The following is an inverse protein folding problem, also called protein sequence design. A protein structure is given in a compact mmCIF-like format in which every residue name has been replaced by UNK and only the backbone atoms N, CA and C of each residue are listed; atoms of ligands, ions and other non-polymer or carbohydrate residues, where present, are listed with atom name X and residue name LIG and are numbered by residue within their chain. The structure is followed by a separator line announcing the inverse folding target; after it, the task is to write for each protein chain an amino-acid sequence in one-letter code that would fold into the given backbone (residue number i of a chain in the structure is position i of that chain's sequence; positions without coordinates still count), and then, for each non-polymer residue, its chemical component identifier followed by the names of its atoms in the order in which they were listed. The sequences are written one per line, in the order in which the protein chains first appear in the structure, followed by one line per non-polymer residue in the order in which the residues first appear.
data_IF_680363390097
#
_entry.id   IF_680363390097
#
_cell.length_a   1.000
_cell.length_b   1.000
_cell.length_c   1.000
_cell.angle_alpha   90.00
_cell.angle_beta   90.00
_cell.angle_gamma   90.00
#
_symmetry.space_group_name_H-M   'P 1'
#
loop_
_entity.id
_entity.type
_entity.pdbx_description
1 polymer ?
#
# COMPACT_ATOMS: atom_id res chain seq x y z
N UNK A 1 5.23 8.02 1.03
CA UNK A 1 5.76 7.10 1.94
C UNK A 1 7.27 6.65 1.69
N UNK A 2 8.08 6.65 0.39
CA UNK A 2 8.86 6.22 0.00
C UNK A 2 9.93 6.63 0.51
N UNK A 3 9.88 8.27 1.33
CA UNK A 3 11.19 8.85 1.74
C UNK A 3 11.09 8.61 3.51
N UNK A 4 9.82 8.78 3.97
CA UNK A 4 9.77 8.93 5.26
C UNK A 4 9.77 7.41 5.68
N UNK A 5 9.94 6.00 5.43
CA UNK A 5 10.16 4.66 6.19
C UNK A 5 11.90 4.76 5.96
N UNK A 6 12.84 5.01 4.53
CA UNK A 6 13.83 4.95 4.55
C UNK A 6 14.19 5.85 5.88
N UNK A 7 14.45 6.62 6.25
CA UNK A 7 14.28 7.52 7.00
C UNK A 7 14.42 7.10 8.18
N UNK A 8 13.19 7.02 8.65
CA UNK A 8 13.04 6.32 9.82
C UNK A 8 13.84 4.84 10.41
N UNK A 9 13.53 4.07 9.50
CA UNK A 9 14.59 2.99 9.08
C UNK A 9 16.23 2.99 9.83
N UNK A 10 16.79 3.77 8.98
CA UNK A 10 17.66 4.78 8.81
C UNK A 10 18.45 5.45 10.26
N UNK A 11 17.28 5.86 10.84
CA UNK A 11 17.31 6.70 12.51
C UNK A 11 16.72 6.09 13.61
N UNK A 12 16.46 4.53 13.63
CA UNK A 12 16.05 3.99 14.00
C UNK A 12 17.19 3.03 14.88
N UNK A 13 18.33 2.62 14.22
CA UNK A 13 19.58 2.03 14.97
C UNK A 13 20.35 3.20 15.48
N UNK A 14 20.34 4.42 15.20
CA UNK A 14 21.02 5.43 15.59
C UNK A 14 20.42 5.54 16.70
N UNK A 15 19.60 6.05 17.10
CA UNK A 15 18.35 5.84 18.20
C UNK A 15 18.50 4.94 19.57
N UNK A 16 18.98 3.73 18.67
CA UNK A 16 18.96 2.43 19.43
C UNK A 16 20.43 2.76 20.57
N UNK A 17 21.05 2.84 19.40
CA UNK A 17 22.76 3.24 20.08
C UNK A 17 23.04 4.55 20.77
N UNK A 18 22.60 5.51 20.94
CA UNK A 18 22.36 6.42 22.07
C UNK A 18 21.41 6.25 23.40
N UNK A 19 20.47 5.40 23.02
CA UNK A 19 19.56 4.81 24.11
C UNK A 19 20.24 3.58 25.01
N UNK A 20 21.24 2.82 24.44
CA UNK A 20 22.03 2.34 24.98
C UNK A 20 23.01 2.49 25.44
N UNK A 21 23.66 3.56 25.15
CA UNK A 21 24.96 4.54 25.96
C UNK A 21 24.30 5.14 27.30
N UNK A 22 22.80 4.71 27.73
CA UNK A 22 22.14 5.44 29.15
C UNK A 22 22.43 4.24 30.18
N UNK A 23 23.26 4.36 30.67
CA UNK A 23 23.58 3.62 32.09
C UNK A 23 22.46 3.10 32.74
N UNK A 24 21.79 3.43 33.01
CA UNK A 24 20.33 3.84 34.22
C UNK A 24 18.93 2.89 33.54
N UNK A 25 18.26 2.03 33.74
CA UNK A 25 17.49 1.08 33.28
C UNK A 25 15.91 1.55 33.34
N UNK A 26 15.98 2.47 33.92
CA UNK A 26 14.32 3.70 34.28
C UNK A 26 14.29 4.32 33.27
N UNK A 27 15.56 5.15 32.87
CA UNK A 27 15.74 6.31 31.95
C UNK A 27 15.88 6.04 30.71
N UNK A 28 16.73 4.38 30.37
CA UNK A 28 16.27 3.93 29.21
C UNK A 28 14.89 3.48 29.05
N UNK A 29 14.28 3.04 29.51
CA UNK A 29 12.85 2.85 29.39
C UNK A 29 12.44 4.30 29.07
N UNK A 30 12.28 5.03 29.85
CA UNK A 30 10.90 5.94 29.57
C UNK A 30 11.81 6.96 28.71
N UNK A 31 13.42 6.59 28.03
CA UNK A 31 14.29 7.72 26.72
C UNK A 31 12.98 7.02 25.35
N UNK A 32 13.19 5.53 25.48
CA UNK A 32 12.54 4.82 24.08
C UNK A 32 11.21 4.93 24.35
N UNK A 33 10.40 4.96 25.29
CA UNK A 33 9.13 5.47 25.27
C UNK A 33 9.21 6.92 24.85
N UNK A 34 9.75 7.92 24.65
CA UNK A 34 9.58 9.12 24.36
C UNK A 34 10.06 9.16 22.88
N UNK A 35 11.21 8.41 22.49
CA UNK A 35 11.61 8.24 21.08
C UNK A 35 10.88 7.68 20.30
N UNK A 36 9.60 6.60 20.95
CA UNK A 36 8.59 5.30 20.09
C UNK A 36 7.59 6.80 19.81
N UNK A 37 7.27 7.43 20.96
CA UNK A 37 5.85 8.24 20.53
C UNK A 37 6.05 9.90 19.60
N UNK A 38 7.37 10.33 19.44
CA UNK A 38 7.83 10.90 19.04
C UNK A 38 8.15 10.39 17.23
N UNK A 39 8.36 9.24 17.40
CA UNK A 39 8.69 8.58 16.01
C UNK A 39 7.39 8.52 15.68
N UNK A 40 6.23 7.76 16.29
CA UNK A 40 5.01 7.95 15.91
C UNK A 40 4.23 9.06 15.56
N UNK A 41 4.46 10.06 16.41
CA UNK A 41 3.88 11.61 16.29
C UNK A 41 4.44 11.79 14.87
N UNK A 42 5.91 11.96 14.36
CA UNK A 42 6.13 12.42 13.01
C UNK A 42 5.51 11.62 11.79
N UNK A 43 5.22 10.00 11.75
CA UNK A 43 4.82 9.30 10.88
C UNK A 43 2.85 9.86 10.60
N UNK A 44 2.37 10.15 11.56
CA UNK A 44 1.12 10.49 11.89
C UNK A 44 1.23 11.95 11.37
N UNK A 45 1.97 12.95 11.16
CA UNK A 45 2.20 14.19 10.74
C UNK A 45 1.96 14.00 9.36
N UNK A 46 3.37 13.23 9.29
CA UNK A 46 3.57 12.50 7.53
C UNK A 46 2.45 11.63 6.77
N UNK A 47 1.74 11.43 7.11
CA UNK A 47 0.26 10.40 6.40
C UNK A 47 -0.69 11.68 6.52
N UNK A 48 -1.04 13.01 7.58
CA UNK A 48 -1.86 13.39 7.55
C UNK A 48 -1.88 14.88 6.45
N UNK A 49 -0.36 14.91 6.49
CA UNK A 49 -0.34 15.96 5.39
C UNK A 49 -0.26 15.61 3.99
N UNK A 50 0.17 13.88 3.55
CA UNK A 50 -0.32 13.29 2.47
C UNK A 50 -1.90 13.42 2.27
N UNK A 51 -2.49 12.55 3.13
CA UNK A 51 -3.93 12.68 3.23
C UNK A 51 -4.83 14.13 2.48
N UNK A 52 -4.13 15.69 3.30
CA UNK A 52 -4.82 16.33 3.00
C UNK A 52 -4.32 16.69 1.10
N UNK A 53 -3.07 16.75 0.54
CA UNK A 53 -2.45 16.36 -0.74
C UNK A 53 -3.38 15.84 -1.27
N UNK A 54 -3.86 14.46 -1.23
CA UNK A 54 -4.83 13.56 -2.03
C UNK A 54 -5.99 13.85 -2.15
N UNK A 55 -6.48 14.82 -0.61
CA UNK A 55 -7.48 14.99 -0.75
C UNK A 55 -7.77 16.77 -1.88
N UNK A 56 -7.24 17.53 -1.96
CA UNK A 56 -6.80 18.35 -2.86
C UNK A 56 -6.57 18.19 -4.21
N UNK A 57 -6.03 16.61 -4.48
CA UNK A 57 -5.78 16.18 -5.72
C UNK A 57 -6.79 15.69 -6.11
N UNK A 58 -8.21 15.06 -5.57
CA UNK A 58 -9.17 14.39 -5.16
C UNK A 58 -10.14 16.05 -6.28
N UNK A 59 -10.16 16.43 -5.22
CA UNK A 59 -11.02 17.60 -5.82
C UNK A 59 -10.84 18.44 -7.03
N UNK A 60 -9.48 18.22 -7.92
CA UNK A 60 -8.97 18.87 -8.64
C UNK A 60 -9.98 18.49 -10.43
N UNK A 61 -10.64 20.07 -10.59
CA UNK A 61 -11.30 19.65 -12.27
C UNK A 61 -10.53 19.05 -13.08
N UNK A 62 -9.35 19.19 -12.98
CA UNK A 62 -8.64 18.37 -14.03
C UNK A 62 -8.35 16.74 -13.73
N UNK A 63 -9.29 15.93 -14.55
CA UNK A 63 -9.50 14.69 -14.77
C UNK A 63 -8.05 13.71 -14.98
N UNK A 64 -7.06 14.14 -14.85
CA UNK A 64 -5.45 13.97 -14.97
C UNK A 64 -5.18 13.58 -13.53
N UNK A 65 -5.43 14.73 -12.92
CA UNK A 65 -5.17 15.14 -11.58
C UNK A 65 -5.74 14.49 -10.64
N UNK A 66 -7.13 14.62 -10.64
CA UNK A 66 -8.06 13.46 -9.74
C UNK A 66 -8.18 12.22 -10.33
N UNK A 67 -8.27 11.62 -11.13
CA UNK A 67 -8.38 10.44 -11.89
C UNK A 67 -7.82 9.08 -11.65
N UNK A 68 -6.31 9.91 -11.90
CA UNK A 68 -5.10 9.14 -12.01
C UNK A 68 -5.34 7.54 -10.95
N UNK A 69 -5.52 8.05 -9.34
CA UNK A 69 -5.92 6.79 -8.67
C UNK A 69 -6.89 6.16 -8.48
N UNK A 70 -7.92 7.04 -9.17
CA UNK A 70 -9.14 5.52 -9.70
C UNK A 70 -8.83 5.34 -10.97
N UNK A 71 -7.68 5.42 -11.67
CA UNK A 71 -7.55 5.46 -13.58
C UNK A 71 -6.76 3.61 -13.03
N UNK A 72 -5.47 3.82 -12.13
CA UNK A 72 -4.62 2.17 -11.60
C UNK A 72 -5.70 1.58 -10.87
N UNK A 73 -6.70 1.65 -10.17
CA UNK A 73 -8.01 1.08 -9.91
C UNK A 73 -8.72 -0.15 -11.04
N UNK A 74 -9.06 0.81 -11.43
CA UNK A 74 -9.82 0.39 -13.01
C UNK A 74 -9.00 -0.09 -13.66
N UNK A 75 -7.69 -0.37 -14.41
CA UNK A 75 -6.84 -1.29 -15.04
C UNK A 75 -6.56 -2.08 -14.69
N UNK A 76 -6.29 -2.57 -12.99
CA UNK A 76 -6.09 -3.75 -12.19
C UNK A 76 -7.55 -4.37 -12.13
N UNK A 77 -8.74 -4.14 -12.00
CA UNK A 77 -9.97 -4.07 -11.73
C UNK A 77 -10.33 -4.94 -13.72
N UNK A 78 -9.79 -4.53 -14.32
CA UNK A 78 -10.54 -4.68 -15.29
C UNK A 78 -9.30 -5.42 -16.15
N UNK A 79 -7.82 -5.72 -15.52
CA UNK A 79 -7.26 -7.19 -15.58
C UNK A 79 -7.42 -8.42 -15.35
N UNK A 80 -7.77 -8.08 -14.16
CA UNK A 80 -8.60 -9.42 -13.42
C UNK A 80 -9.79 -9.67 -13.75
N UNK A 81 -11.01 -8.96 -14.49
CA UNK A 81 -12.12 -9.40 -15.30
C UNK A 81 -11.58 -10.26 -16.50
N UNK A 82 -10.82 -9.49 -17.09
CA UNK A 82 -9.63 -10.15 -18.53
C UNK A 82 -9.28 -12.11 -18.00
N UNK A 83 -8.53 -11.94 -17.25
CA UNK A 83 -8.21 -13.32 -16.52
C UNK A 83 -9.00 -14.08 -16.21
N UNK A 84 -10.05 -14.09 -15.31
CA UNK A 84 -10.97 -14.64 -14.56
C UNK A 84 -12.38 -14.73 -15.00
N UNK A 85 -12.66 -13.89 -16.03
CA UNK A 85 -13.95 -14.28 -17.45
C UNK A 85 -13.61 -14.10 -18.67
N UNK A 86 -12.75 -13.11 -19.28
CA UNK A 86 -12.19 -13.19 -20.15
C UNK A 86 -11.87 -14.04 -21.21
N UNK A 87 -10.30 -14.88 -20.33
CA UNK A 87 -9.90 -16.26 -20.68
C UNK A 87 -11.03 -17.19 -20.73
N UNK A 88 -11.41 -17.70 -19.53
CA UNK A 88 -12.19 -18.57 -20.08
C UNK A 88 -13.08 -18.56 -20.96
N UNK A 89 -13.99 -17.69 -21.01
CA UNK A 89 -15.37 -17.28 -22.21
C UNK A 89 -14.28 -17.51 -23.64
N UNK A 90 -12.74 -16.59 -23.97
CA UNK A 90 -12.35 -16.90 -24.90
C UNK A 90 -11.74 -18.49 -25.31
N UNK A 91 -11.30 -18.94 -24.58
CA UNK A 91 -10.78 -20.14 -24.23
C UNK A 91 -11.69 -21.11 -25.24
N UNK A 92 -13.14 -20.86 -24.73
CA UNK A 92 -14.60 -21.22 -24.79
C UNK A 92 -14.78 -21.16 -26.49
N UNK A 93 -14.61 -19.91 -26.64
CA UNK A 93 -15.32 -19.20 -28.31
C UNK A 93 -14.07 -20.12 -29.20
N UNK A 94 -12.68 -20.18 -28.79
CA UNK A 94 -11.71 -20.60 -29.68
C UNK A 94 -11.74 -22.15 -29.79
N UNK A 95 -12.48 -22.85 -28.69
CA UNK A 95 -12.51 -24.61 -29.19
C UNK A 95 -13.87 -24.48 -30.04
N UNK A 96 -14.34 -23.61 -29.98
CA UNK A 96 -15.72 -23.70 -31.16
C UNK A 96 -14.76 -23.59 -32.59
N UNK A 97 -14.32 -22.67 -32.22
CA UNK A 97 -15.01 -21.58 -33.60
C UNK A 97 -12.83 -21.66 -34.62
N UNK A 98 -11.62 -22.15 -33.72
CA UNK A 98 -10.78 -22.48 -34.13
C UNK A 98 -10.00 -23.59 -32.76
N UNK A 99 -10.03 -24.37 -33.58
CA UNK A 99 -9.13 -25.26 -31.68
C UNK A 99 -7.86 -24.90 -32.82
N UNK A 100 -7.18 -25.18 -31.50
CA UNK A 100 -5.35 -24.92 -31.29
C UNK A 100 -4.86 -23.59 -31.79
N UNK A 101 -5.39 -22.91 -31.83
CA UNK A 101 -5.01 -21.07 -31.92
C UNK A 101 -4.32 -21.21 -30.08
N UNK A 102 -3.54 -20.85 -30.00
CA UNK A 102 -2.73 -20.37 -28.88
C UNK A 102 -3.29 -19.45 -28.23
N UNK A 103 -3.60 -19.46 -26.83
CA UNK A 103 -4.00 -18.55 -26.26
C UNK A 103 -3.11 -17.10 -25.85
N UNK A 104 -3.05 -16.38 -26.32
CA UNK A 104 -1.92 -15.30 -25.57
C UNK A 104 -1.94 -15.64 -24.40
N UNK A 105 -0.96 -15.09 -23.36
CA UNK A 105 -0.84 -15.17 -21.59
C UNK A 105 -0.85 -13.88 -21.26
N UNK A 106 -1.69 -13.33 -20.09
CA UNK A 106 -1.38 -12.32 -19.59
C UNK A 106 -0.36 -12.52 -18.29
N UNK A 107 0.74 -11.51 -18.62
CA UNK A 107 1.50 -12.19 -17.07
C UNK A 107 0.26 -11.75 -15.72
N UNK A 108 0.35 -12.52 -15.05
CA UNK A 108 -0.46 -12.09 -14.34
C UNK A 108 0.30 -11.51 -12.74
N UNK A 109 1.73 -12.10 -12.80
CA UNK A 109 2.66 -11.90 -11.60
C UNK A 109 3.00 -9.96 -11.67
N UNK A 110 2.57 -9.78 -12.47
CA UNK A 110 2.88 -8.06 -12.85
C UNK A 110 1.53 -7.88 -12.49
N UNK A 111 0.36 -8.17 -12.49
CA UNK A 111 -1.00 -7.94 -12.17
C UNK A 111 -1.34 -8.17 -10.62
N UNK A 112 -0.78 -8.74 -10.34
CA UNK A 112 -0.85 -9.52 -8.82
C UNK A 112 -0.15 -8.47 -7.77
N UNK A 113 1.18 -8.44 -8.43
CA UNK A 113 2.13 -7.27 -8.03
C UNK A 113 1.98 -5.88 -7.90
N UNK A 114 1.22 -5.59 -8.65
CA UNK A 114 0.44 -4.13 -8.50
C UNK A 114 -0.98 -4.09 -7.74
N UNK A 115 -1.69 -5.39 -8.37
CA UNK A 115 -2.72 -5.39 -7.25
C UNK A 115 -2.88 -5.20 -5.76
N UNK A 116 -1.87 -6.59 -5.66
CA UNK A 116 -2.16 -6.50 -3.59
C UNK A 116 -1.56 -5.36 -2.90
N UNK A 117 -0.75 -4.77 -3.55
CA UNK A 117 -0.41 -3.48 -2.82
C UNK A 117 -1.01 -2.22 -3.25
N UNK A 118 -2.34 -2.52 -3.55
CA UNK A 118 -3.15 -1.50 -3.72
C UNK A 118 -4.37 -1.80 -2.96
N UNK A 119 -4.57 -3.19 -2.83
CA UNK A 119 -5.28 -3.33 -2.15
C UNK A 119 -4.91 -3.57 -0.79
N UNK A 120 -3.30 -3.07 -0.32
CA UNK A 120 -2.81 -3.21 0.12
C UNK A 120 -3.34 -2.94 1.31
N UNK A 121 -3.30 -3.14 3.05
CA UNK A 121 -3.40 -2.32 4.21
C UNK A 121 -4.53 -2.12 4.35
N UNK A 122 -5.53 -2.05 3.14
CA UNK A 122 -7.06 -2.36 3.64
C UNK A 122 -7.55 -3.59 4.93
N UNK A 123 -6.87 -4.34 4.82
CA UNK A 123 -7.27 -5.46 5.13
C UNK A 123 -6.44 -5.02 6.53
N UNK A 124 -5.49 -4.54 6.71
CA UNK A 124 -4.70 -4.32 7.80
C UNK A 124 -5.44 -3.29 9.05
N UNK A 125 -6.29 -2.12 8.14
CA UNK A 125 -6.93 -1.46 8.76
C UNK A 125 -8.33 -2.14 9.37
N UNK A 126 -8.94 -2.99 8.71
CA UNK A 126 -9.77 -3.57 8.83
C UNK A 126 -9.59 -4.63 10.10
N UNK A 127 -8.58 -5.29 10.21
CA UNK A 127 -8.01 -5.99 11.11
C UNK A 127 -7.72 -5.04 12.51
N UNK A 128 -7.29 -4.20 12.45
CA UNK A 128 -7.18 -3.26 13.47
C UNK A 128 -8.64 -2.69 13.87
N UNK A 129 -9.63 -2.65 13.12
CA UNK A 129 -11.06 -2.17 13.51
C UNK A 129 -11.68 -3.62 14.63
N UNK A 130 -10.79 -4.70 13.64
CA UNK A 130 -12.06 -6.12 14.10
C UNK A 130 -11.05 -6.70 15.23
N UNK A 131 -10.17 -5.73 15.46
CA UNK A 131 -9.25 -5.93 16.75
C UNK A 131 -9.94 -5.07 18.16
N UNK A 132 -10.45 -4.06 17.69
CA UNK A 132 -10.88 -2.84 18.52
C UNK A 132 -9.72 -1.60 18.78
N UNK A 133 -8.44 -1.85 17.95
CA UNK A 133 -7.50 -1.07 18.75
C UNK A 133 -7.79 -0.12 17.98
N UNK A 134 -8.55 0.79 16.36
CA UNK A 134 -8.41 1.88 16.42
C UNK A 134 -10.22 1.99 16.43
N UNK A 135 -10.50 3.21 16.63
CA UNK A 135 -12.01 3.27 16.70
C UNK A 135 -12.33 4.28 15.98
#
# INVERSE_FOLDING_TARGET
MAVAIPLITALTPLISDLIDRIPDPDAKAKAAAEANAKLVGMLQAGDTAQLQVNAAEATNPSVFVSGWRPAVGWVCVLGLFVQAVGYPLMGWGLSIWSPGTPMPQIDTDTLMGLLVPLLGLGAYRTFEKVKGVSR
#
